data_IF_428355341989
#
_entry.id   IF_428355341989
#
_cell.length_a   1.000
_cell.length_b   1.000
_cell.length_c   1.000
_cell.angle_alpha   90.00
_cell.angle_beta   90.00
_cell.angle_gamma   90.00
#
_symmetry.space_group_name_H-M   'P 1'
#
loop_
_entity.id
_entity.type
_entity.pdbx_description
1 polymer ?
#
# COMPACT_ATOMS: atom_id res chain seq x y z
N UNK A 1 11.09 16.08 -10.98
CA UNK A 1 9.48 15.76 -11.39
C UNK A 1 10.01 14.08 -11.84
N UNK A 2 8.95 13.32 -11.35
CA UNK A 2 9.15 11.68 -11.10
C UNK A 2 8.49 11.57 -13.28
N UNK A 3 9.25 10.13 -13.59
CA UNK A 3 8.99 10.28 -14.83
C UNK A 3 7.76 9.50 -14.99
N UNK A 4 6.58 9.48 -15.89
CA UNK A 4 5.23 8.87 -16.38
C UNK A 4 6.09 7.67 -17.01
N UNK A 5 5.48 6.60 -16.82
CA UNK A 5 5.41 5.15 -17.27
C UNK A 5 5.76 5.62 -19.17
N UNK A 6 6.51 5.12 -20.17
CA UNK A 6 6.70 4.88 -21.06
C UNK A 6 5.52 4.02 -21.76
N UNK A 7 5.01 3.08 -21.37
CA UNK A 7 3.80 2.02 -22.07
C UNK A 7 2.91 2.78 -22.32
N UNK A 8 2.30 3.25 -23.17
CA UNK A 8 0.68 3.67 -23.28
C UNK A 8 -0.35 2.99 -22.65
N UNK A 9 -0.37 1.58 -22.64
CA UNK A 9 -1.58 1.08 -21.72
C UNK A 9 -1.56 1.36 -20.37
N UNK A 10 -0.05 1.85 -19.76
CA UNK A 10 -0.22 2.15 -18.06
C UNK A 10 -0.24 3.44 -17.71
N UNK A 11 0.08 4.29 -18.74
CA UNK A 11 0.08 5.89 -18.88
C UNK A 11 -1.44 6.56 -18.42
N UNK A 12 -2.67 5.79 -18.63
CA UNK A 12 -4.09 6.34 -18.15
C UNK A 12 -4.14 5.83 -16.34
N UNK A 13 -3.93 4.71 -16.18
CA UNK A 13 -3.93 4.03 -14.98
C UNK A 13 -2.96 4.40 -14.04
N UNK A 14 -1.73 4.87 -14.72
CA UNK A 14 -0.75 5.52 -13.62
C UNK A 14 -1.18 7.33 -13.66
N UNK A 15 -1.85 7.94 -14.29
CA UNK A 15 -2.74 9.38 -13.81
C UNK A 15 -3.88 9.24 -13.19
N UNK A 16 -4.43 8.45 -13.27
CA UNK A 16 -5.64 7.99 -12.09
C UNK A 16 -5.23 7.81 -10.87
N UNK A 17 -4.86 6.73 -10.81
CA UNK A 17 -3.88 6.48 -9.40
C UNK A 17 -2.87 7.90 -9.05
N UNK A 18 -2.19 8.83 -9.77
CA UNK A 18 -1.93 9.92 -9.33
C UNK A 18 -3.09 11.11 -8.78
N UNK A 19 -4.05 10.88 -9.31
CA UNK A 19 -5.56 11.85 -9.34
C UNK A 19 -5.50 11.97 -7.58
N UNK A 20 -6.04 10.36 -7.78
CA UNK A 20 -6.38 10.07 -6.27
C UNK A 20 -5.56 9.91 -5.26
N UNK A 21 -4.21 9.62 -5.56
CA UNK A 21 -3.11 10.07 -5.14
C UNK A 21 -3.21 12.05 -3.94
N UNK A 22 -3.28 12.53 -5.02
CA UNK A 22 -2.78 13.84 -4.72
C UNK A 22 -4.35 14.37 -3.93
N UNK A 23 -5.44 13.80 -4.56
CA UNK A 23 -7.11 14.29 -3.40
C UNK A 23 -6.91 13.40 -2.44
N UNK A 24 -6.60 12.54 -1.97
CA UNK A 24 -6.02 11.82 -0.35
C UNK A 24 -4.72 11.93 0.10
N UNK A 25 -3.96 13.12 -0.79
CA UNK A 25 -2.75 13.74 0.03
C UNK A 25 -1.89 13.29 0.12
N UNK A 26 -1.42 12.10 -0.36
CA UNK A 26 -0.45 11.39 0.03
C UNK A 26 0.91 11.86 -0.01
N UNK A 27 1.81 11.85 0.72
CA UNK A 27 3.07 12.83 1.58
C UNK A 27 4.30 12.27 1.08
N UNK A 28 4.77 10.61 1.07
CA UNK A 28 5.47 9.38 0.68
C UNK A 28 5.02 8.25 -0.31
N UNK A 29 6.04 8.03 -1.20
CA UNK A 29 5.99 6.50 -1.76
C UNK A 29 6.73 5.75 -1.10
N UNK A 30 6.84 5.11 -0.84
CA UNK A 30 8.49 3.77 -0.37
C UNK A 30 7.87 2.19 -1.17
N UNK A 31 8.73 1.98 -1.81
CA UNK A 31 8.79 0.78 -1.82
C UNK A 31 9.35 -0.55 -0.90
N UNK A 32 8.43 -1.51 -1.16
CA UNK A 32 8.35 -2.42 0.26
C UNK A 32 8.34 -3.84 -0.38
N UNK A 33 9.10 -4.70 0.50
CA UNK A 33 8.84 -5.97 -0.04
C UNK A 33 7.45 -6.94 0.60
N UNK A 34 7.09 -7.15 -0.61
CA UNK A 34 5.79 -8.39 -0.90
C UNK A 34 5.14 -8.75 0.83
N UNK A 35 6.16 -9.15 1.43
CA UNK A 35 5.89 -9.22 2.84
C UNK A 35 5.34 -8.38 3.36
N UNK A 36 6.42 -7.18 3.30
CA UNK A 36 5.70 -6.39 4.65
C UNK A 36 5.07 -5.07 4.08
N UNK A 37 3.62 -5.74 3.25
CA UNK A 37 2.67 -5.40 2.62
C UNK A 37 1.60 -6.22 2.77
N UNK A 38 1.17 -6.78 4.30
CA UNK A 38 0.06 -7.85 4.01
C UNK A 38 -1.39 -7.44 3.91
N UNK A 39 -1.42 -5.86 4.48
CA UNK A 39 -2.76 -5.47 4.74
C UNK A 39 -3.39 -5.36 3.21
N UNK A 40 -2.87 -4.58 2.35
CA UNK A 40 -3.23 -4.26 0.86
C UNK A 40 -3.43 -5.73 0.62
N UNK A 41 -2.55 -6.65 0.40
CA UNK A 41 -2.53 -8.12 -0.32
C UNK A 41 -3.62 -8.92 0.59
N UNK A 42 -4.23 -8.77 1.92
CA UNK A 42 -5.16 -8.84 2.14
C UNK A 42 -6.95 -8.98 1.53
N UNK A 43 -6.71 -7.06 1.77
CA UNK A 43 -8.09 -6.42 1.03
C UNK A 43 -8.37 -6.83 -0.94
N UNK A 44 -6.88 -7.02 -1.20
CA UNK A 44 -7.12 -7.53 -3.10
C UNK A 44 -7.73 -8.73 -2.75
N UNK A 45 -7.37 -9.84 -2.14
CA UNK A 45 -7.50 -11.27 -1.42
C UNK A 45 -9.42 -11.15 -0.97
N UNK A 46 -9.77 -10.17 -0.18
CA UNK A 46 -11.10 -10.27 -0.20
C UNK A 46 -11.97 -9.59 -1.04
N UNK A 47 -11.60 -8.20 -2.10
CA UNK A 47 -12.04 -8.30 -3.47
C UNK A 47 -11.93 -9.59 -4.20
N UNK A 48 -11.48 -9.80 -4.83
CA UNK A 48 -10.95 -11.23 -5.46
C UNK A 48 -12.14 -12.42 -4.89
N UNK A 49 -12.17 -12.61 -4.19
CA UNK A 49 -13.45 -13.64 -3.29
C UNK A 49 -14.77 -12.92 -3.57
N UNK A 50 -15.05 -11.58 -3.23
CA UNK A 50 -16.17 -11.44 -2.71
C UNK A 50 -16.26 -10.86 -4.36
N UNK A 51 -15.85 -10.46 -5.66
CA UNK A 51 -15.94 -10.34 -6.79
C UNK A 51 -16.45 -9.14 -6.78
N UNK A 52 -16.53 -8.06 -5.63
CA UNK A 52 -16.89 -6.51 -5.65
C UNK A 52 -15.90 -5.73 -5.14
N UNK A 53 -15.90 -4.50 -5.87
CA UNK A 53 -15.32 -3.43 -5.00
C UNK A 53 -14.90 -3.56 -3.70
N UNK A 54 -14.16 -3.57 -2.63
CA UNK A 54 -13.82 -3.69 -0.94
C UNK A 54 -13.16 -1.62 -0.60
N UNK A 55 -13.98 -1.26 -0.50
CA UNK A 55 -13.35 -0.30 0.15
C UNK A 55 -13.23 -0.40 1.96
N UNK A 56 -12.19 0.04 2.66
CA UNK A 56 -12.30 -0.02 4.10
C UNK A 56 -13.31 1.24 4.80
N UNK A 57 -14.67 0.96 4.86
CA UNK A 57 -15.07 2.07 5.56
C UNK A 57 -15.26 1.69 7.18
N UNK A 58 -14.61 2.32 7.69
CA UNK A 58 -14.52 2.13 9.75
C UNK A 58 -15.99 2.12 10.16
N UNK A 59 -16.91 2.95 9.79
CA UNK A 59 -18.28 3.63 9.99
C UNK A 59 -19.17 2.27 9.31
N UNK A 60 -19.18 1.83 8.08
CA UNK A 60 -20.06 1.19 7.46
C UNK A 60 -20.60 -0.16 8.09
N UNK A 61 -19.33 -0.92 8.45
CA UNK A 61 -19.16 -2.10 8.75
C UNK A 61 -18.63 -2.46 10.38
N UNK A 62 -18.80 -2.08 11.42
CA UNK A 62 -18.98 -2.88 12.48
C UNK A 62 -19.44 -4.17 12.59
N UNK A 63 -19.87 -4.61 11.82
CA UNK A 63 -20.62 -6.76 12.27
C UNK A 63 -19.52 -7.40 11.40
N UNK A 64 -18.62 -7.03 10.93
CA UNK A 64 -17.92 -7.67 9.78
C UNK A 64 -16.79 -8.05 10.81
N UNK A 65 -16.51 -7.78 12.08
CA UNK A 65 -15.59 -8.64 13.20
C UNK A 65 -14.39 -9.25 12.94
N UNK A 66 -14.58 -10.16 12.23
CA UNK A 66 -13.44 -11.36 12.36
C UNK A 66 -12.22 -11.00 10.96
N UNK A 67 -12.74 -11.07 9.94
CA UNK A 67 -11.90 -10.63 8.93
C UNK A 67 -11.35 -9.41 8.61
N UNK A 68 -11.90 -7.83 9.28
CA UNK A 68 -11.30 -7.11 9.21
C UNK A 68 -10.20 -6.50 10.45
N UNK A 69 -10.75 -7.16 11.71
CA UNK A 69 -9.53 -7.61 12.65
C UNK A 69 -8.26 -7.99 12.21
N UNK A 70 -8.68 -8.78 11.14
CA UNK A 70 -7.07 -9.48 11.07
C UNK A 70 -6.42 -8.73 9.84
N UNK A 71 -7.16 -7.61 9.26
CA UNK A 71 -6.64 -6.80 8.10
C UNK A 71 -6.12 -5.69 8.85
N UNK A 72 -6.38 -5.38 9.73
CA UNK A 72 -6.61 -4.23 10.96
C UNK A 72 -4.95 -4.77 11.98
N UNK A 73 -4.87 -5.46 12.53
CA UNK A 73 -3.57 -6.48 12.46
C UNK A 73 -2.47 -6.33 11.82
N UNK A 74 -3.06 -6.38 10.62
CA UNK A 74 -1.72 -6.78 9.56
C UNK A 74 -1.13 -4.96 9.33
N UNK A 75 -2.21 -4.21 9.38
CA UNK A 75 -1.96 -3.06 8.96
C UNK A 75 -0.93 -2.13 10.04
N UNK A 76 -1.39 -2.59 11.42
CA UNK A 76 -0.28 -1.83 12.28
C UNK A 76 0.88 -3.03 12.39
N UNK A 77 1.41 -3.86 11.86
CA UNK A 77 2.52 -4.71 11.58
C UNK A 77 3.39 -4.24 10.47
N UNK A 78 2.67 -3.58 9.15
CA UNK A 78 3.13 -2.72 8.27
C UNK A 78 3.49 -1.70 8.52
N UNK A 79 2.78 -0.82 9.44
CA UNK A 79 3.40 0.25 9.37
C UNK A 79 4.50 0.30 11.12
N UNK A 80 4.30 -0.65 11.63
CA UNK A 80 5.48 -0.81 12.15
C UNK A 80 6.79 -0.76 12.13
N UNK A 81 6.67 -2.13 10.72
CA UNK A 81 7.72 -2.33 10.20
C UNK A 81 8.57 -1.00 9.63
N UNK A 82 7.39 -0.27 8.95
CA UNK A 82 7.48 1.06 8.21
C UNK A 82 8.55 1.85 8.82
N UNK A 83 7.93 2.38 10.16
CA UNK A 83 8.94 2.77 11.12
C UNK A 83 10.39 2.49 11.58
N UNK A 84 9.87 1.42 11.72
CA UNK A 84 11.64 0.86 11.52
C UNK A 84 12.16 0.70 11.04
N UNK A 85 12.28 0.79 9.50
CA UNK A 85 12.82 0.94 8.61
C UNK A 85 13.25 2.75 8.23
N UNK A 86 12.48 3.73 8.72
CA UNK A 86 12.78 4.95 8.50
C UNK A 86 13.72 5.29 9.75
N UNK A 87 13.85 4.61 10.48
CA UNK A 87 14.84 5.12 11.44
C UNK A 87 15.91 4.14 11.24
N UNK A 88 15.98 3.57 10.78
CA UNK A 88 17.29 2.83 10.36
C UNK A 88 17.93 3.56 9.44
N UNK A 89 19.66 4.26 10.45
CA UNK A 89 19.98 5.23 9.60
C UNK A 89 20.68 5.40 8.15
N UNK A 90 20.25 6.19 7.50
CA UNK A 90 20.42 6.14 5.91
C UNK A 90 21.66 5.97 5.00
N UNK A 91 22.78 5.23 6.00
CA UNK A 91 24.38 5.10 5.61
C UNK A 91 23.90 3.88 5.14
N UNK A 92 23.35 2.57 5.09
CA UNK A 92 22.97 1.13 5.04
C UNK A 92 22.28 1.09 3.79
N UNK A 93 21.54 1.76 3.52
CA UNK A 93 20.79 1.91 2.18
C UNK A 93 21.54 1.82 0.58
N UNK A 94 22.79 2.56 0.61
CA UNK A 94 23.37 2.96 -0.35
C UNK A 94 24.67 1.66 -0.79
N UNK A 95 24.84 0.40 0.14
CA UNK A 95 25.57 -0.63 -0.21
C UNK A 95 24.58 -1.88 -1.38
N UNK A 96 23.56 -1.82 -1.01
CA UNK A 96 22.90 -3.15 -1.75
C UNK A 96 22.94 -2.76 -3.23
N UNK A 97 23.10 -2.18 -3.89
CA UNK A 97 22.77 -1.32 -5.54
C UNK A 97 24.01 -1.57 -5.69
N UNK A 98 25.10 -2.17 -5.99
CA UNK A 98 25.98 -2.92 -6.76
C UNK A 98 25.89 -4.39 -6.99
N UNK A 99 25.59 -4.92 -8.25
CA UNK A 99 25.94 -5.93 -9.01
C UNK A 99 25.08 -5.90 -10.06
#
# INVERSE_FOLDING_TARGET
MRRTPKLKVVKGYYWQARRIADAVAVVTWSVHAREYNFAARAIARVAKTSGRPVEWNAVEFPTAGDKWTAISARVTTDVTHWLTTQHEPSHLRLAVDKV
#
